data_IF_999288286478
#
_entry.id   IF_999288286478
#
_cell.length_a   1.000
_cell.length_b   1.000
_cell.length_c   1.000
_cell.angle_alpha   90.00
_cell.angle_beta   90.00
_cell.angle_gamma   90.00
#
_symmetry.space_group_name_H-M   'P 1'
#
loop_
_entity.id
_entity.type
_entity.pdbx_description
1 polymer ?
#
# COMPACT_ATOMS: atom_id res chain seq x y z
N UNK A 1 -40.19 56.29 42.93
CA UNK A 1 -40.48 55.10 42.53
C UNK A 1 -40.07 54.73 41.74
N UNK A 2 -38.79 53.76 41.70
CA UNK A 2 -37.84 53.64 40.76
C UNK A 2 -37.68 52.36 40.65
N UNK A 3 -37.95 51.94 39.67
CA UNK A 3 -38.09 50.40 39.51
C UNK A 3 -36.29 50.47 37.92
N UNK A 4 -35.13 49.40 38.87
CA UNK A 4 -34.21 48.98 38.49
C UNK A 4 -34.39 48.36 36.91
N UNK A 5 -33.56 48.37 35.75
CA UNK A 5 -33.91 48.40 34.50
C UNK A 5 -33.19 46.67 34.33
N UNK A 6 -34.47 45.85 33.91
CA UNK A 6 -33.49 44.50 33.37
C UNK A 6 -32.61 44.53 32.35
N UNK A 7 -31.27 44.82 32.05
CA UNK A 7 -30.87 44.34 31.07
C UNK A 7 -30.60 42.77 30.35
N UNK A 8 -31.72 42.32 29.29
CA UNK A 8 -31.68 41.25 28.67
C UNK A 8 -30.05 40.62 27.90
N UNK A 9 -28.98 40.79 28.74
CA UNK A 9 -28.09 40.27 28.38
C UNK A 9 -28.62 38.87 27.63
N UNK A 10 -29.40 38.36 25.93
CA UNK A 10 -29.44 37.20 25.17
C UNK A 10 -27.85 37.38 25.23
N UNK A 11 -26.90 37.03 25.51
CA UNK A 11 -25.95 36.39 24.85
C UNK A 11 -26.42 34.99 24.31
N UNK A 12 -26.82 34.72 23.42
CA UNK A 12 -26.72 33.55 22.88
C UNK A 12 -25.40 33.22 21.93
N UNK A 13 -24.49 32.71 23.11
CA UNK A 13 -23.39 31.90 23.25
C UNK A 13 -23.72 30.83 21.80
N UNK A 14 -23.94 30.64 21.03
CA UNK A 14 -23.88 29.74 19.35
C UNK A 14 -22.60 29.03 20.27
N UNK A 15 -22.74 28.07 20.98
CA UNK A 15 -21.66 27.09 21.35
C UNK A 15 -21.38 26.10 20.09
N UNK A 16 -20.99 27.03 19.17
CA UNK A 16 -20.69 26.73 17.77
C UNK A 16 -20.11 24.97 18.35
N UNK A 17 -20.49 24.07 17.99
CA UNK A 17 -20.53 22.38 18.09
C UNK A 17 -19.04 22.05 17.32
N UNK A 18 -17.97 22.28 17.80
CA UNK A 18 -16.66 21.90 16.94
C UNK A 18 -16.82 20.51 16.63
N UNK A 19 -17.47 20.35 15.81
CA UNK A 19 -17.31 18.62 14.98
C UNK A 19 -16.07 18.51 14.84
N UNK A 20 -15.78 17.54 16.08
CA UNK A 20 -14.25 16.86 15.73
C UNK A 20 -14.18 16.38 14.12
N UNK A 21 -13.39 17.24 13.04
CA UNK A 21 -12.78 16.53 11.84
C UNK A 21 -12.07 15.33 12.79
N UNK A 22 -13.09 13.89 11.75
CA UNK A 22 -12.62 12.79 12.22
C UNK A 22 -11.35 12.97 11.14
N UNK A 23 -9.91 12.58 11.37
CA UNK A 23 -8.70 12.62 10.62
C UNK A 23 -9.02 11.38 9.95
N UNK A 24 -9.54 12.27 8.97
CA UNK A 24 -9.50 10.69 7.45
C UNK A 24 -7.86 10.00 7.09
N UNK A 25 -7.18 9.88 8.03
CA UNK A 25 -6.18 9.44 7.95
C UNK A 25 -5.46 8.50 8.43
N UNK A 26 -6.46 7.30 8.43
CA UNK A 26 -6.04 5.92 8.74
C UNK A 26 -6.30 5.29 7.61
N UNK A 27 -6.25 5.96 6.21
CA UNK A 27 -5.95 5.24 4.76
C UNK A 27 -4.98 5.03 4.47
N UNK A 28 -4.53 3.59 4.95
CA UNK A 28 -3.42 3.02 4.76
C UNK A 28 -2.29 3.29 3.64
N UNK A 29 -0.85 3.25 3.72
CA UNK A 29 -0.13 3.70 2.54
C UNK A 29 0.37 2.76 1.79
N UNK A 30 1.24 2.84 0.82
CA UNK A 30 2.04 2.12 0.02
C UNK A 30 2.76 1.50 0.90
N UNK A 31 2.89 -0.26 0.59
CA UNK A 31 3.74 -0.70 1.69
C UNK A 31 4.59 -1.67 0.27
N UNK A 32 6.06 -1.16 0.74
CA UNK A 32 7.17 -2.19 -0.19
C UNK A 32 6.86 -3.78 0.17
N UNK A 33 6.46 -4.38 1.02
CA UNK A 33 6.21 -5.56 0.84
C UNK A 33 5.38 -6.25 0.43
N UNK A 34 4.14 -5.66 0.53
CA UNK A 34 3.09 -5.80 -0.38
C UNK A 34 3.47 -5.90 -1.87
N UNK A 35 3.69 -4.68 -2.14
CA UNK A 35 4.30 -4.89 -3.80
C UNK A 35 5.48 -5.69 -4.28
N UNK A 36 6.51 -6.36 -2.68
CA UNK A 36 7.62 -7.07 -3.48
C UNK A 36 6.75 -8.58 -3.43
N UNK A 37 5.75 -8.80 -2.67
CA UNK A 37 5.08 -10.21 -2.78
C UNK A 37 4.24 -10.43 -4.04
N UNK A 38 3.43 -9.58 -4.50
CA UNK A 38 2.76 -8.99 -6.23
C UNK A 38 3.82 -9.31 -6.79
N UNK A 39 5.25 -9.54 -6.69
CA UNK A 39 6.17 -9.37 -8.10
C UNK A 39 6.55 -10.70 -7.93
N UNK A 40 6.42 -11.49 -6.63
CA UNK A 40 6.96 -12.82 -6.64
C UNK A 40 5.76 -13.63 -7.07
N UNK A 41 4.70 -13.29 -6.81
CA UNK A 41 3.48 -13.70 -7.40
C UNK A 41 3.16 -13.78 -9.14
N UNK A 42 3.51 -12.73 -9.30
CA UNK A 42 3.31 -12.29 -10.92
C UNK A 42 4.69 -13.39 -11.43
N UNK A 43 5.79 -12.98 -10.59
CA UNK A 43 6.49 -14.03 -11.90
C UNK A 43 6.61 -15.26 -11.39
N UNK A 44 6.03 -16.22 -10.35
CA UNK A 44 5.75 -17.61 -9.88
C UNK A 44 4.31 -17.81 -11.19
N UNK A 45 3.33 -16.84 -11.08
CA UNK A 45 2.21 -17.30 -12.23
C UNK A 45 2.86 -17.28 -13.80
N UNK A 46 3.37 -16.25 -14.02
CA UNK A 46 3.77 -16.16 -15.39
C UNK A 46 4.61 -17.02 -15.88
N UNK A 47 5.81 -17.61 -15.03
CA UNK A 47 6.81 -18.77 -15.08
C UNK A 47 5.58 -20.35 -15.63
N UNK A 48 5.11 -20.44 -14.93
CA UNK A 48 4.07 -21.36 -15.00
C UNK A 48 2.94 -21.55 -16.19
N UNK A 49 3.04 -20.27 -16.51
CA UNK A 49 1.50 -20.43 -17.92
C UNK A 49 2.73 -19.79 -18.51
N UNK A 50 3.80 -19.86 -18.86
CA UNK A 50 5.29 -19.64 -19.79
C UNK A 50 5.03 -21.14 -19.93
N UNK A 51 5.41 -22.15 -18.89
CA UNK A 51 5.40 -23.63 -18.89
C UNK A 51 4.69 -24.39 -20.12
N UNK A 52 3.38 -24.10 -19.41
CA UNK A 52 2.21 -24.35 -19.87
C UNK A 52 2.03 -24.14 -21.55
N UNK A 53 2.20 -22.92 -22.08
CA UNK A 53 2.04 -22.54 -23.30
C UNK A 53 3.05 -23.04 -23.94
N UNK A 54 4.40 -23.50 -23.68
CA UNK A 54 5.46 -24.24 -23.91
C UNK A 54 5.57 -25.28 -23.95
N UNK A 55 4.46 -26.40 -23.56
CA UNK A 55 4.42 -27.77 -23.45
C UNK A 55 3.42 -27.79 -24.31
N UNK A 56 2.61 -26.87 -24.73
CA UNK A 56 1.42 -27.09 -25.82
C UNK A 56 1.94 -26.89 -27.05
N UNK A 57 2.98 -26.09 -27.39
CA UNK A 57 3.47 -25.73 -28.46
C UNK A 57 4.53 -26.89 -28.84
N UNK A 58 5.11 -27.35 -27.96
CA UNK A 58 5.90 -28.66 -28.16
C UNK A 58 4.63 -30.25 -28.29
N UNK A 59 3.82 -30.01 -28.19
CA UNK A 59 2.91 -31.11 -27.85
C UNK A 59 2.23 -31.02 -29.79
N UNK A 60 1.84 -29.79 -29.91
CA UNK A 60 1.69 -29.45 -31.23
C UNK A 60 2.71 -29.74 -32.68
N UNK A 61 3.82 -29.57 -32.40
CA UNK A 61 5.02 -29.90 -33.02
C UNK A 61 5.66 -28.89 -33.75
N UNK A 62 4.86 -27.75 -33.25
CA UNK A 62 5.40 -26.11 -33.74
C UNK A 62 6.92 -25.81 -33.67
N UNK A 63 7.58 -26.64 -32.61
CA UNK A 63 8.75 -26.68 -32.01
C UNK A 63 9.51 -27.02 -32.99
N UNK A 64 9.04 -28.27 -33.29
CA UNK A 64 10.28 -29.10 -34.44
C UNK A 64 10.26 -28.65 -35.80
N UNK A 65 9.44 -27.70 -36.13
CA UNK A 65 9.49 -27.22 -37.82
C UNK A 65 8.48 -27.97 -38.86
N UNK A 66 7.14 -28.80 -38.31
CA UNK A 66 6.45 -29.58 -38.89
C UNK A 66 5.55 -28.90 -40.01
N UNK A 67 5.55 -27.45 -39.56
CA UNK A 67 4.27 -26.25 -40.04
C UNK A 67 4.81 -25.42 -41.15
N UNK A 68 3.66 -24.96 -41.84
CA UNK A 68 4.15 -24.73 -43.82
C UNK A 68 3.99 -22.92 -42.79
N UNK A 69 4.49 -22.32 -44.24
CA UNK A 69 4.77 -20.78 -43.66
C UNK A 69 3.98 -20.38 -43.72
N UNK A 70 2.48 -20.53 -44.04
CA UNK A 70 1.79 -19.62 -43.41
C UNK A 70 1.18 -20.11 -42.00
N UNK A 71 1.12 -20.88 -41.65
CA UNK A 71 0.62 -21.74 -40.15
C UNK A 71 1.99 -21.15 -39.08
N UNK A 72 3.31 -20.92 -39.82
CA UNK A 72 3.98 -20.09 -39.27
C UNK A 72 3.88 -19.11 -38.58
N UNK A 73 3.24 -18.18 -39.73
CA UNK A 73 2.73 -16.84 -38.86
C UNK A 73 1.65 -16.96 -38.05
N UNK A 74 0.32 -17.67 -38.43
CA UNK A 74 -0.87 -17.39 -37.71
C UNK A 74 -0.35 -18.39 -36.63
N UNK A 75 0.21 -19.17 -36.25
CA UNK A 75 1.20 -19.79 -34.78
C UNK A 75 1.79 -19.15 -34.39
N UNK A 76 2.76 -17.90 -34.88
CA UNK A 76 3.48 -16.68 -33.95
C UNK A 76 2.56 -16.00 -33.77
N UNK A 77 1.48 -15.29 -34.36
CA UNK A 77 0.43 -14.61 -33.61
C UNK A 77 -0.29 -15.22 -32.77
N UNK A 78 -0.66 -17.08 -32.73
CA UNK A 78 -1.42 -17.38 -31.83
C UNK A 78 -0.90 -17.27 -30.27
N UNK A 79 0.78 -17.55 -30.36
CA UNK A 79 1.56 -17.69 -29.57
C UNK A 79 1.90 -16.22 -28.66
N UNK A 80 1.93 -15.15 -29.66
CA UNK A 80 1.95 -13.65 -29.01
C UNK A 80 0.58 -13.74 -27.92
N UNK A 81 -0.55 -13.90 -29.12
CA UNK A 81 -1.52 -13.38 -28.31
C UNK A 81 -1.95 -14.34 -26.78
N UNK A 82 -1.00 -15.61 -27.07
CA UNK A 82 -1.20 -16.51 -25.60
C UNK A 82 -0.61 -16.32 -24.79
N UNK A 83 1.02 -15.40 -24.40
CA UNK A 83 2.03 -14.73 -23.57
C UNK A 83 1.21 -13.37 -23.27
N UNK A 84 0.59 -12.62 -24.30
CA UNK A 84 -0.01 -11.34 -23.86
C UNK A 84 -1.12 -11.52 -22.48
N UNK A 85 -1.63 -12.94 -22.53
CA UNK A 85 -2.76 -13.02 -21.91
C UNK A 85 -2.05 -13.96 -20.78
N UNK A 86 -1.05 -14.38 -20.85
CA UNK A 86 -0.51 -15.22 -19.60
C UNK A 86 0.17 -13.75 -18.69
N UNK A 87 0.62 -12.70 -19.60
CA UNK A 87 1.24 -11.73 -18.76
C UNK A 87 -0.07 -10.92 -18.22
N UNK A 88 -1.16 -10.32 -18.56
CA UNK A 88 -1.77 -10.19 -17.92
C UNK A 88 -2.49 -10.67 -16.60
N UNK A 89 -2.83 -12.19 -16.65
CA UNK A 89 -3.44 -13.02 -15.76
C UNK A 89 -2.35 -13.08 -14.64
N UNK A 90 -0.99 -13.05 -14.87
CA UNK A 90 0.09 -13.34 -14.14
C UNK A 90 -0.04 -12.04 -13.19
N UNK A 91 -0.07 -10.88 -13.61
CA UNK A 91 0.25 -9.74 -12.95
C UNK A 91 -1.38 -8.90 -12.51
N UNK A 92 -2.42 -9.64 -12.73
CA UNK A 92 -3.71 -9.60 -12.03
C UNK A 92 -3.57 -10.16 -11.21
N UNK A 93 -2.95 -11.47 -10.75
CA UNK A 93 -2.83 -12.40 -9.57
C UNK A 93 -1.91 -11.47 -8.72
N UNK A 94 -0.77 -11.12 -9.11
CA UNK A 94 0.43 -10.10 -8.56
C UNK A 94 -0.52 -9.12 -8.14
N UNK A 95 -0.91 -8.23 -8.41
CA UNK A 95 -1.66 -6.87 -8.20
C UNK A 95 -2.52 -7.31 -7.17
N UNK A 96 -3.84 -8.44 -7.40
CA UNK A 96 -4.51 -8.94 -6.04
C UNK A 96 -3.91 -9.15 -4.83
N UNK A 97 -2.95 -9.75 -5.02
CA UNK A 97 -2.46 -10.13 -3.72
C UNK A 97 -1.13 -8.86 -3.21
N UNK A 98 -0.64 -8.56 -4.04
CA UNK A 98 -0.60 -6.43 -3.03
C UNK A 98 -1.57 -5.45 -2.54
N UNK A 99 -2.84 -6.24 -3.43
CA UNK A 99 -3.68 -5.27 -3.21
C UNK A 99 -4.73 -5.66 -1.70
N UNK A 100 -4.59 -6.82 -1.82
CA UNK A 100 -5.16 -7.31 -0.59
C UNK A 100 -4.19 -7.53 1.10
N UNK A 101 -3.06 -6.65 1.03
CA UNK A 101 -2.14 -6.47 1.81
C UNK A 101 -1.48 -5.08 1.72
N UNK A 102 -2.60 -4.06 1.09
CA UNK A 102 -2.40 -2.66 0.77
C UNK A 102 -3.80 -2.37 1.85
N UNK A 103 -3.25 -1.55 2.98
CA UNK A 103 -4.18 -0.78 3.91
C UNK A 103 -5.56 -0.21 3.28
N UNK A 104 -5.53 -0.01 1.80
CA UNK A 104 -6.37 1.29 1.25
C UNK A 104 -5.65 1.93 -0.06
N UNK A 105 -5.11 1.53 -0.23
CA UNK A 105 -4.61 2.09 -1.58
C UNK A 105 -3.65 0.85 -2.59
N UNK A 106 -4.64 -0.15 -2.99
CA UNK A 106 -4.76 -1.29 -3.47
C UNK A 106 -4.50 -1.05 -4.92
N UNK A 107 -5.37 0.00 -5.98
CA UNK A 107 -4.98 0.52 -7.00
C UNK A 107 -3.54 0.91 -7.50
N UNK A 108 -3.12 1.54 -6.07
CA UNK A 108 -1.71 2.64 -6.34
C UNK A 108 -0.58 0.68 -5.94
N UNK A 109 -0.41 0.29 -5.18
CA UNK A 109 0.08 -1.23 -4.85
C UNK A 109 0.19 -1.97 -6.12
N UNK A 110 -1.16 -2.29 -6.46
CA UNK A 110 -0.99 -2.86 -7.70
C UNK A 110 -0.39 -2.25 -8.96
N UNK A 111 -0.62 -0.88 -9.01
CA UNK A 111 0.38 -0.58 -10.61
C UNK A 111 2.13 -0.38 -10.14
N UNK A 112 2.69 -0.21 -8.77
CA UNK A 112 3.70 -1.08 -8.64
C UNK A 112 3.98 -2.08 -8.61
N UNK A 113 3.52 -2.88 -8.81
CA UNK A 113 4.11 -4.66 -9.24
C UNK A 113 4.76 -4.18 -10.39
N UNK A 114 3.99 -3.94 -11.80
CA UNK A 114 4.80 -3.67 -12.82
C UNK A 114 6.45 -3.33 -12.71
N UNK A 115 5.99 -2.04 -12.21
CA UNK A 115 7.29 -1.04 -11.99
C UNK A 115 8.54 -1.53 -11.02
N UNK A 116 8.37 -2.37 -10.00
CA UNK A 116 9.26 -2.79 -9.72
C UNK A 116 9.98 -4.49 -10.07
N UNK A 117 8.48 -4.74 -10.55
CA UNK A 117 9.16 -6.05 -11.53
C UNK A 117 10.17 -5.52 -12.59
N UNK A 118 9.89 -4.50 -12.67
CA UNK A 118 10.82 -4.06 -14.38
C UNK A 118 12.05 -4.02 -13.81
N UNK A 119 12.29 -2.81 -12.42
CA UNK A 119 13.32 -2.61 -11.95
C UNK A 119 14.08 -4.15 -11.48
N UNK A 120 13.52 -5.03 -11.08
CA UNK A 120 14.12 -6.32 -10.41
C UNK A 120 14.73 -6.73 -11.98
N UNK A 121 13.87 -7.17 -12.53
CA UNK A 121 14.47 -7.44 -14.19
C UNK A 121 15.76 -7.00 -15.02
N UNK A 122 15.52 -5.36 -14.44
CA UNK A 122 16.80 -4.63 -14.94
C UNK A 122 17.80 -5.00 -14.18
N UNK A 123 17.99 -5.19 -12.57
CA UNK A 123 18.81 -5.56 -11.95
C UNK A 123 19.78 -7.14 -12.38
N UNK A 124 18.41 -7.60 -12.30
CA UNK A 124 19.08 -9.44 -12.55
C UNK A 124 20.08 -8.82 -13.73
N UNK A 125 19.35 -8.51 -14.69
CA UNK A 125 19.65 -8.54 -16.32
C UNK A 125 21.25 -7.89 -15.73
N UNK A 126 21.28 -7.05 -15.26
CA UNK A 126 22.68 -5.87 -15.04
C UNK A 126 24.04 -7.36 -14.69
N UNK A 127 23.59 -7.72 -13.42
CA UNK A 127 24.15 -8.66 -12.61
C UNK A 127 24.96 -10.05 -13.24
N UNK A 128 23.63 -10.06 -13.91
CA UNK A 128 23.90 -11.56 -15.06
C UNK A 128 24.94 -11.25 -15.79
N UNK A 129 24.98 -9.75 -16.85
CA UNK A 129 26.16 -9.35 -17.43
C UNK A 129 27.71 -9.01 -17.05
N UNK A 130 27.09 -8.61 -15.95
CA UNK A 130 28.30 -8.77 -14.96
C UNK A 130 29.15 -9.98 -14.89
N UNK A 131 28.51 -10.64 -14.22
CA UNK A 131 28.87 -12.30 -14.12
C UNK A 131 29.30 -12.73 -15.50
N UNK A 132 28.98 -12.35 -16.44
CA UNK A 132 29.26 -13.25 -18.06
C UNK A 132 30.60 -12.63 -18.38
N UNK A 133 30.73 -11.19 -18.06
CA UNK A 133 32.06 -10.44 -18.82
C UNK A 133 33.26 -10.96 -17.67
N UNK A 134 32.63 -11.16 -15.98
CA UNK A 134 33.64 -11.34 -15.24
C UNK A 134 34.21 -12.90 -15.56
N UNK A 135 33.46 -13.74 -16.45
CA UNK A 135 33.49 -15.16 -17.00
C UNK A 135 34.25 -15.44 -18.00
N UNK A 136 33.84 -14.02 -19.03
CA UNK A 136 34.46 -13.67 -20.24
C UNK A 136 36.18 -13.46 -20.31
N UNK A 137 36.57 -13.27 -19.00
CA UNK A 137 37.75 -12.85 -18.76
C UNK A 137 38.82 -14.12 -18.73
N UNK A 138 37.78 -15.10 -18.38
CA UNK A 138 38.36 -16.88 -17.76
C UNK A 138 37.74 -17.71 -18.93
N UNK A 139 36.96 -17.20 -19.66
CA UNK A 139 36.54 -18.31 -21.12
C UNK A 139 36.49 -17.35 -22.23
N UNK A 140 37.83 -16.84 -22.60
CA UNK A 140 37.66 -16.38 -24.22
C UNK A 140 38.00 -17.33 -25.15
N UNK A 141 38.10 -19.00 -24.61
CA UNK A 141 38.28 -19.84 -25.41
C UNK A 141 37.38 -20.77 -25.90
N UNK A 142 36.12 -21.19 -25.15
CA UNK A 142 34.73 -21.64 -25.70
C UNK A 142 33.75 -21.16 -26.22
N UNK A 143 33.50 -19.53 -26.37
CA UNK A 143 32.44 -19.16 -26.03
C UNK A 143 32.57 -18.36 -27.90
N UNK A 144 32.83 -19.25 -28.42
CA UNK A 144 32.62 -18.73 -29.71
C UNK A 144 31.32 -19.89 -30.43
N UNK A 145 29.92 -19.63 -29.72
CA UNK A 145 28.98 -20.21 -29.79
C UNK A 145 28.59 -19.67 -31.19
N UNK A 146 29.15 -20.34 -32.42
CA UNK A 146 28.62 -20.23 -33.96
C UNK A 146 27.13 -20.63 -33.34
N UNK A 147 26.14 -19.37 -33.36
CA UNK A 147 24.98 -19.14 -33.33
C UNK A 147 24.75 -19.71 -34.46
N UNK A 148 24.53 -21.02 -34.73
CA UNK A 148 23.93 -21.56 -36.07
C UNK A 148 22.45 -21.41 -35.52
N UNK A 149 21.86 -19.93 -35.39
CA UNK A 149 20.47 -19.76 -35.25
C UNK A 149 20.02 -19.95 -36.49
N UNK A 150 18.81 -20.83 -36.57
CA UNK A 150 18.04 -21.74 -37.48
C UNK A 150 17.59 -20.23 -37.58
N UNK A 151 17.94 -20.08 -39.45
CA UNK A 151 17.67 -18.76 -39.74
C UNK A 151 16.48 -18.50 -40.57
N UNK A 152 15.52 -18.74 -39.32
CA UNK A 152 13.58 -17.94 -39.40
C UNK A 152 13.85 -16.65 -40.98
N UNK A 153 13.39 -17.47 -42.08
CA UNK A 153 13.28 -16.79 -43.31
C UNK A 153 13.18 -15.23 -43.44
N UNK A 154 12.77 -14.77 -42.20
CA UNK A 154 12.03 -13.55 -41.89
C UNK A 154 12.96 -12.43 -41.99
N UNK A 155 12.81 -11.56 -43.21
CA UNK A 155 13.33 -10.30 -43.01
C UNK A 155 13.39 -9.66 -41.76
N UNK A 156 14.82 -9.16 -41.26
CA UNK A 156 15.07 -8.60 -39.58
C UNK A 156 14.01 -7.36 -39.20
N UNK A 157 13.82 -6.54 -40.36
CA UNK A 157 12.72 -5.87 -40.40
C UNK A 157 11.38 -5.79 -39.72
N UNK A 158 10.75 -7.01 -40.70
CA UNK A 158 9.79 -7.39 -39.79
C UNK A 158 9.52 -8.36 -38.76
N UNK A 159 10.78 -9.11 -38.24
CA UNK A 159 11.05 -9.09 -36.95
C UNK A 159 10.94 -8.23 -35.89
N UNK A 160 11.72 -7.01 -36.09
CA UNK A 160 11.81 -5.91 -34.64
C UNK A 160 10.31 -5.22 -34.82
N UNK A 161 9.78 -5.29 -36.22
CA UNK A 161 8.15 -4.63 -36.24
C UNK A 161 7.41 -6.09 -35.22
N UNK A 162 7.22 -7.31 -35.39
CA UNK A 162 6.39 -7.78 -34.40
C UNK A 162 6.66 -7.92 -33.08
N UNK A 163 8.35 -7.83 -33.13
CA UNK A 163 9.07 -7.72 -31.69
C UNK A 163 8.47 -6.79 -30.61
N UNK A 164 8.15 -5.12 -31.40
CA UNK A 164 7.94 -3.96 -30.53
C UNK A 164 6.33 -4.35 -30.81
N UNK A 165 5.37 -5.05 -31.25
CA UNK A 165 4.27 -4.92 -31.33
C UNK A 165 3.71 -6.03 -29.94
N UNK A 166 4.39 -6.95 -29.87
CA UNK A 166 4.27 -7.82 -28.91
C UNK A 166 4.96 -7.30 -27.20
N UNK A 167 6.12 -6.90 -27.39
CA UNK A 167 6.52 -5.96 -26.57
C UNK A 167 5.44 -4.95 -25.41
N UNK A 168 4.99 -4.06 -26.56
CA UNK A 168 4.08 -3.28 -26.03
C UNK A 168 3.00 -3.47 -25.88
N UNK A 169 2.22 -5.24 -26.41
CA UNK A 169 1.28 -5.55 -26.17
C UNK A 169 1.36 -5.77 -24.20
N UNK A 170 2.69 -6.97 -24.09
CA UNK A 170 2.84 -7.38 -22.77
C UNK A 170 2.91 -6.32 -21.77
N UNK A 171 3.54 -5.23 -22.50
CA UNK A 171 3.45 -4.13 -21.07
C UNK A 171 2.28 -3.49 -20.92
N UNK A 172 1.19 -3.27 -21.81
CA UNK A 172 0.12 -2.64 -21.42
C UNK A 172 -0.88 -3.96 -20.43
N UNK A 173 -0.46 -5.07 -21.08
CA UNK A 173 -0.97 -6.25 -20.71
C UNK A 173 -0.64 -6.05 -19.06
N UNK A 174 0.52 -6.28 -18.28
CA UNK A 174 1.07 -6.02 -17.14
C UNK A 174 0.62 -5.16 -16.46
N UNK A 175 0.51 -3.90 -16.79
CA UNK A 175 0.03 -2.51 -16.04
C UNK A 175 -1.41 -2.40 -16.07
N UNK A 176 -2.13 -3.11 -16.96
CA UNK A 176 -3.67 -3.16 -16.59
C UNK A 176 -3.82 -4.57 -15.72
N UNK A 177 -3.46 -5.31 -16.09
CA UNK A 177 -3.67 -6.51 -15.07
C UNK A 177 -2.95 -5.81 -13.80
N UNK A 178 -2.28 -5.86 -13.64
CA UNK A 178 -1.49 -5.19 -11.88
C UNK A 178 -2.71 -4.33 -11.60
N UNK A 179 -3.11 -3.16 -12.10
CA UNK A 179 -4.13 -2.32 -11.52
C UNK A 179 -5.39 -2.66 -11.66
N UNK A 180 -5.87 -3.65 -12.26
CA UNK A 180 -7.33 -4.12 -12.04
C UNK A 180 -6.89 -5.41 -10.76
N UNK A 181 -6.19 -6.01 -10.66
CA UNK A 181 -6.12 -6.64 -9.37
C UNK A 181 -5.41 -5.80 -8.44
N UNK A 182 -4.83 -4.96 -8.12
CA UNK A 182 -4.89 -4.54 -6.83
C UNK A 182 -6.28 -3.48 -6.59
N UNK A 183 -7.24 -3.12 -7.52
CA UNK A 183 -8.22 -2.67 -7.41
C UNK A 183 -9.30 -3.64 -6.71
N UNK A 184 -8.88 -5.03 -7.20
CA UNK A 184 -9.91 -6.37 -6.41
C UNK A 184 -9.44 -7.10 -5.12
N UNK A 185 -8.43 -6.49 -5.24
CA UNK A 185 -7.97 -7.00 -3.74
C UNK A 185 -8.34 -6.15 -2.73
N UNK A 186 -8.29 -4.69 -2.89
CA UNK A 186 -8.69 -3.68 -1.80
C UNK A 186 -10.38 -3.96 -1.43
N UNK A 187 -11.14 -3.88 -2.60
CA UNK A 187 -12.56 -4.23 -3.04
C UNK A 187 -12.76 -4.80 -0.98
N UNK A 188 -12.82 -5.36 -1.02
CA UNK A 188 -13.19 -6.22 -0.07
C UNK A 188 -13.02 -5.48 1.38
N UNK A 189 -11.64 -5.36 1.82
CA UNK A 189 -11.72 -3.96 2.96
C UNK A 189 -12.63 -2.96 2.78
N UNK A 190 -12.62 -2.38 2.11
CA UNK A 190 -13.66 -0.99 1.84
C UNK A 190 -15.07 -1.21 1.78
N UNK A 191 -15.68 -2.48 1.88
CA UNK A 191 -16.92 -2.70 1.84
C UNK A 191 -17.33 -3.20 3.19
N UNK A 192 -16.60 -3.37 3.86
CA UNK A 192 -16.63 -3.82 5.25
C UNK A 192 -16.55 -2.39 6.12
N UNK A 193 -15.40 -1.64 5.86
CA UNK A 193 -15.38 -0.14 6.34
C UNK A 193 -16.75 0.37 6.60
N UNK A 194 -17.08 1.16 5.33
CA UNK A 194 -18.23 1.43 4.61
C UNK A 194 -19.53 1.31 6.01
N UNK A 195 -19.64 -0.32 6.03
CA UNK A 195 -20.69 -0.70 6.76
C UNK A 195 -20.47 -0.44 8.22
N UNK A 196 -18.87 -0.45 8.80
CA UNK A 196 -19.29 -0.55 10.20
C UNK A 196 -19.05 1.42 10.74
N UNK A 197 -18.96 2.07 9.78
CA UNK A 197 -18.82 3.51 9.85
C UNK A 197 -20.57 3.58 9.55
N UNK A 198 -21.35 3.18 8.67
CA UNK A 198 -23.12 3.33 8.56
C UNK A 198 -23.11 3.09 10.03
N UNK A 199 -23.27 1.55 10.48
CA UNK A 199 -23.44 1.43 12.02
C UNK A 199 -23.13 1.86 13.42
N UNK A 200 -21.87 2.80 12.97
CA UNK A 200 -21.60 3.49 13.76
C UNK A 200 -22.54 5.18 13.84
N UNK A 201 -22.81 4.94 13.07
CA UNK A 201 -23.68 6.70 12.77
C UNK A 201 -24.86 6.18 13.00
N UNK A 202 -25.70 5.29 12.75
CA UNK A 202 -26.40 4.75 13.43
C UNK A 202 -26.79 4.59 14.54
N UNK A 203 -25.78 3.98 15.58
CA UNK A 203 -25.66 4.27 16.96
C UNK A 203 -25.48 5.30 17.36
N UNK A 204 -24.89 6.71 16.78
CA UNK A 204 -24.93 8.02 17.45
C UNK A 204 -26.39 8.67 17.38
N UNK A 205 -26.98 8.68 16.61
CA UNK A 205 -28.17 8.90 16.18
C UNK A 205 -29.36 8.38 16.96
N UNK A 206 -28.85 7.34 17.35
CA UNK A 206 -30.24 6.33 18.18
C UNK A 206 -29.41 6.74 19.46
N UNK A 207 -28.54 7.38 19.92
CA UNK A 207 -28.53 7.91 21.39
C UNK A 207 -28.50 8.71 22.17
N UNK A 208 -29.49 9.01 22.75
CA UNK A 208 -30.22 10.42 23.16
C UNK A 208 -29.45 11.22 23.68
N UNK A 209 -29.44 12.27 23.73
CA UNK A 209 -28.72 13.58 24.35
C UNK A 209 -27.73 13.72 26.06
N UNK A 210 -26.52 13.40 26.01
CA UNK A 210 -26.21 13.02 27.10
C UNK A 210 -26.69 14.16 28.09
N UNK A 211 -26.81 13.82 29.05
CA UNK A 211 -27.94 14.55 30.32
C UNK A 211 -26.86 15.95 30.33
N UNK A 212 -27.72 17.02 30.87
CA UNK A 212 -27.09 18.19 31.19
C UNK A 212 -26.03 18.00 31.99
N UNK A 213 -24.78 18.56 32.14
CA UNK A 213 -23.82 18.25 32.94
C UNK A 213 -24.62 18.98 34.52
N UNK A 214 -24.20 18.23 34.99
CA UNK A 214 -24.73 18.26 36.05
C UNK A 214 -24.10 19.44 36.80
N UNK A 215 -24.35 20.48 37.34
CA UNK A 215 -24.14 21.67 37.67
C UNK A 215 -23.87 21.11 39.08
N UNK A 216 -22.44 20.53 39.49
CA UNK A 216 -22.32 19.94 40.95
C UNK A 216 -22.11 21.65 41.82
N UNK A 217 -23.11 22.41 42.23
CA UNK A 217 -23.51 23.62 42.99
C UNK A 217 -22.04 23.12 44.35
N UNK A 218 -20.72 23.72 44.05
CA UNK A 218 -19.78 23.76 45.16
C UNK A 218 -20.78 24.67 46.46
N UNK A 219 -21.23 23.87 47.32
CA UNK A 219 -21.32 24.44 48.24
C UNK A 219 -20.58 25.16 48.92
N UNK A 220 -19.95 26.09 48.29
CA UNK A 220 -19.29 26.93 49.56
C UNK A 220 -19.59 27.72 50.30
N UNK A 221 -20.63 26.51 51.59
CA UNK A 221 -21.26 27.74 52.35
C UNK A 221 -20.19 28.15 53.30
N UNK A 222 -20.09 29.18 53.72
CA UNK A 222 -19.00 30.56 54.00
C UNK A 222 -18.33 29.70 55.68
N UNK A 223 -17.39 29.39 55.93
CA UNK A 223 -17.05 29.98 57.07
C UNK A 223 -15.79 31.22 57.01
N UNK A 224 -16.57 32.48 57.07
CA UNK A 224 -15.66 33.51 57.92
C UNK A 224 -15.69 33.27 59.12
N UNK A 225 -14.76 32.42 59.53
CA UNK A 225 -14.10 32.44 60.91
C UNK A 225 -13.18 33.85 61.39
N UNK A 226 -14.21 34.54 62.04
CA UNK A 226 -13.25 35.74 62.70
C UNK A 226 -11.59 35.54 63.28
N UNK A 227 -11.01 35.84 62.89
CA UNK A 227 -9.44 35.78 62.85
C UNK A 227 -8.94 37.05 63.24
N UNK A 228 -9.51 38.29 64.01
CA UNK A 228 -8.66 39.32 64.38
C UNK A 228 -9.27 39.21 66.16
N UNK A 229 -9.16 39.07 66.95
CA UNK A 229 -8.78 39.36 68.66
C UNK A 229 -7.41 38.50 69.57
N UNK A 230 -6.59 39.25 69.76
CA UNK A 230 -5.91 38.92 71.14
C UNK A 230 -4.44 37.74 70.75
N UNK A 231 -3.38 38.02 71.17
CA UNK A 231 -2.42 38.81 71.66
C UNK A 231 -1.81 38.15 72.87
N UNK A 232 -0.73 38.35 72.86
CA UNK A 232 0.41 37.89 73.99
C UNK A 232 1.32 36.37 73.59
N UNK A 233 2.46 36.51 74.29
CA UNK A 233 3.63 35.71 73.32
C UNK A 233 4.37 34.63 74.61
N UNK A 234 5.63 34.23 73.70
CA UNK A 234 6.16 33.61 74.69
C UNK A 234 6.02 32.28 74.79
N UNK A 235 7.37 30.77 74.69
CA UNK A 235 8.73 31.11 74.50
C UNK A 235 9.38 29.75 74.26
N UNK A 236 10.64 29.63 73.58
CA UNK A 236 11.36 28.14 73.94
C UNK A 236 11.51 27.03 72.95
N UNK A 237 12.35 27.37 71.92
CA UNK A 237 13.53 25.95 71.98
C UNK A 237 13.11 25.14 71.49
N UNK A 238 13.43 24.33 70.21
CA UNK A 238 14.67 23.47 70.33
C UNK A 238 15.13 23.88 68.87
N UNK A 239 16.68 23.17 68.49
CA UNK A 239 17.10 22.75 67.52
C UNK A 239 16.59 21.78 66.48
N UNK A 240 16.88 21.35 65.39
CA UNK A 240 18.47 20.94 65.07
C UNK A 240 18.47 20.41 63.50
N UNK A 241 19.45 20.86 63.20
CA UNK A 241 20.44 20.38 61.59
C UNK A 241 19.98 18.75 60.96
N UNK A 242 20.20 19.11 59.82
CA UNK A 242 20.46 18.80 58.76
C UNK A 242 19.98 18.24 57.38
N UNK A 243 21.28 19.62 56.82
CA UNK A 243 21.89 19.11 54.99
C UNK A 243 21.92 17.39 54.76
N UNK A 244 21.99 17.28 53.53
CA UNK A 244 22.48 16.12 52.53
C UNK A 244 21.10 15.77 52.18
N UNK A 245 21.38 15.00 50.90
CA UNK A 245 22.43 15.34 50.27
C UNK A 245 21.95 14.84 48.99
N UNK A 246 22.54 14.87 47.79
CA UNK A 246 22.31 14.43 46.21
C UNK A 246 22.41 12.98 46.25
N UNK A 247 22.22 12.41 45.52
CA UNK A 247 23.08 11.17 44.35
C UNK A 247 22.07 10.58 43.84
N UNK A 248 22.87 10.87 42.23
CA UNK A 248 22.32 10.19 41.07
C UNK A 248 23.08 8.84 41.47
N UNK A 249 22.08 8.10 40.16
CA UNK A 249 22.43 6.54 39.39
C UNK A 249 20.78 6.15 38.98
N UNK A 250 20.84 5.76 37.69
CA UNK A 250 21.92 5.22 36.78
C UNK A 250 21.00 5.36 35.66
#
# INVERSE_FOLDING_TARGET
MSRPQRTSEHGSGERESVRPDRPDKARGGVSFWSVLTGVVVAFGAFIVLSAIISGVLAAVGVLEGGVSADEVVDAGVAVAIGFVVAQFLAYLWGGYTAGRMARGKGLINGLLVPIVAIVVVVVLGAVVAFVANTAADSVADNASVNADTPQVPLPLSELADIGTVAGVGLLIAMVVGGALGGMFGERWHTKLERRREAEAEARREAQPPPPPPVRRETTEAGTRSDADRDGVPDDEEDKEDKDTGSRRRT
#
